data_IF_206499189403
#
_entry.id   IF_206499189403
#
_cell.length_a   1.000
_cell.length_b   1.000
_cell.length_c   1.000
_cell.angle_alpha   90.00
_cell.angle_beta   90.00
_cell.angle_gamma   90.00
#
_symmetry.space_group_name_H-M   'P 1'
#
loop_
_entity.id
_entity.type
_entity.pdbx_description
1 polymer ?
#
# COMPACT_ATOMS: atom_id res chain seq x y z
N UNK A 1 -0.40 -13.22 2.64
CA UNK A 1 1.19 -13.97 1.81
C UNK A 1 2.36 -13.21 2.02
N UNK A 2 3.20 -14.19 2.17
CA UNK A 2 4.40 -13.32 2.14
C UNK A 2 4.74 -12.65 0.74
N UNK A 3 5.43 -11.07 1.11
CA UNK A 3 6.33 -10.72 -0.35
C UNK A 3 7.69 -10.71 0.08
N UNK A 4 8.60 -11.12 -0.63
CA UNK A 4 9.99 -11.14 -1.00
C UNK A 4 10.26 -12.70 -0.53
N UNK A 5 11.43 -12.73 -0.60
CA UNK A 5 12.89 -13.87 0.55
C UNK A 5 13.50 -14.25 1.24
N UNK A 6 13.63 -15.01 2.16
CA UNK A 6 14.62 -14.83 3.32
C UNK A 6 16.01 -14.34 2.61
N UNK A 7 16.01 -14.96 1.16
CA UNK A 7 17.25 -15.13 0.35
C UNK A 7 17.40 -13.71 0.37
N UNK A 8 16.49 -12.98 -0.21
CA UNK A 8 16.46 -10.96 -0.24
C UNK A 8 17.23 -10.76 0.61
N UNK A 9 16.31 -11.12 2.26
CA UNK A 9 16.64 -10.45 3.71
C UNK A 9 18.39 -10.80 3.67
N UNK A 10 18.66 -11.96 3.45
CA UNK A 10 20.28 -12.44 3.51
C UNK A 10 20.82 -11.38 2.46
N UNK A 11 20.71 -11.26 1.71
CA UNK A 11 21.29 -9.61 0.90
C UNK A 11 21.80 -8.73 1.58
N UNK A 12 20.67 -8.14 2.44
CA UNK A 12 20.66 -7.13 3.24
C UNK A 12 21.32 -7.25 4.32
N UNK A 13 21.41 -8.14 5.08
CA UNK A 13 21.99 -8.76 6.38
C UNK A 13 23.14 -9.41 6.65
N UNK A 14 23.76 -9.63 5.26
CA UNK A 14 24.68 -10.69 5.71
C UNK A 14 25.92 -11.65 6.63
N UNK A 15 25.95 -10.20 7.61
CA UNK A 15 26.71 -10.82 8.44
C UNK A 15 26.14 -11.20 9.51
N UNK A 16 24.53 -11.60 9.33
CA UNK A 16 23.73 -12.03 10.19
C UNK A 16 23.87 -13.86 9.96
N UNK A 17 23.75 -14.07 8.75
CA UNK A 17 24.17 -15.38 7.77
C UNK A 17 25.62 -16.04 8.08
N UNK A 18 24.95 -17.66 8.01
CA UNK A 18 26.28 -18.61 7.97
C UNK A 18 27.53 -18.36 7.30
N UNK A 19 28.64 -17.86 7.89
CA UNK A 19 29.96 -18.37 6.92
C UNK A 19 29.69 -19.26 5.74
N UNK A 20 29.58 -18.97 4.11
CA UNK A 20 30.17 -20.02 3.65
C UNK A 20 28.31 -20.19 2.72
N UNK A 21 27.96 -20.20 3.15
CA UNK A 21 26.42 -20.27 3.03
C UNK A 21 25.43 -19.21 2.27
N UNK A 22 25.90 -18.11 2.89
CA UNK A 22 25.07 -16.57 2.56
C UNK A 22 23.51 -16.97 3.19
N UNK A 23 22.92 -17.89 3.67
CA UNK A 23 21.44 -18.24 3.91
C UNK A 23 21.21 -17.92 5.75
N UNK A 24 20.28 -18.02 6.18
CA UNK A 24 19.80 -18.02 7.00
C UNK A 24 19.61 -19.43 7.39
N UNK A 25 19.67 -19.92 8.66
CA UNK A 25 19.85 -21.40 8.49
C UNK A 25 19.15 -22.10 10.20
N UNK A 26 19.19 -22.78 10.65
CA UNK A 26 18.85 -22.93 12.29
C UNK A 26 19.28 -22.50 13.22
N UNK A 27 21.00 -22.62 13.01
CA UNK A 27 21.92 -21.80 13.67
C UNK A 27 22.19 -20.44 13.23
N UNK A 28 21.56 -19.83 12.84
CA UNK A 28 21.38 -18.83 12.39
C UNK A 28 20.85 -17.76 13.67
N UNK A 29 21.08 -16.65 13.84
CA UNK A 29 20.11 -15.80 14.96
C UNK A 29 19.96 -14.27 14.17
N UNK A 30 18.58 -14.24 13.49
CA UNK A 30 17.64 -15.00 13.84
C UNK A 30 17.84 -16.42 12.87
N UNK A 31 17.18 -17.28 13.53
CA UNK A 31 16.29 -18.48 12.47
C UNK A 31 15.97 -18.15 11.22
N UNK A 32 16.43 -19.52 10.37
CA UNK A 32 15.27 -19.16 8.94
C UNK A 32 13.86 -18.64 9.12
N UNK A 33 13.36 -19.78 9.71
CA UNK A 33 12.09 -19.75 10.38
C UNK A 33 11.21 -18.22 10.96
N UNK A 34 12.39 -17.52 11.82
CA UNK A 34 12.30 -16.22 12.47
C UNK A 34 11.92 -15.32 11.48
N UNK A 35 13.17 -15.57 10.57
CA UNK A 35 12.84 -14.17 9.25
C UNK A 35 11.82 -14.52 7.98
N UNK A 36 11.35 -15.67 7.96
CA UNK A 36 10.16 -15.89 7.10
C UNK A 36 8.53 -15.12 7.92
N UNK A 37 8.59 -15.32 9.21
CA UNK A 37 7.67 -14.95 10.30
C UNK A 37 7.96 -13.33 10.18
N UNK A 38 8.66 -12.85 10.14
CA UNK A 38 8.97 -10.95 9.90
C UNK A 38 8.83 -10.82 8.74
N UNK A 39 9.19 -11.47 7.76
CA UNK A 39 8.48 -11.59 6.07
C UNK A 39 7.02 -11.45 6.32
N UNK A 40 6.16 -11.96 6.35
CA UNK A 40 4.76 -12.48 6.49
C UNK A 40 4.33 -11.31 7.88
N UNK A 41 5.08 -10.45 8.86
CA UNK A 41 4.35 -9.92 9.60
C UNK A 41 4.65 -8.32 8.25
N UNK A 42 5.42 -8.45 8.19
CA UNK A 42 5.64 -7.03 7.07
C UNK A 42 4.94 -7.01 5.73
N UNK A 43 4.76 -7.98 5.03
CA UNK A 43 3.47 -8.37 4.54
C UNK A 43 2.01 -7.93 4.66
N UNK A 44 1.99 -8.13 5.73
CA UNK A 44 0.48 -7.75 6.33
C UNK A 44 0.35 -6.43 6.90
N UNK A 45 1.37 -5.89 7.26
CA UNK A 45 1.48 -4.43 7.41
C UNK A 45 1.03 -3.35 5.98
N UNK A 46 1.84 -4.17 4.94
CA UNK A 46 1.75 -3.49 3.64
C UNK A 46 0.64 -3.83 2.65
N UNK A 47 -0.61 -5.01 2.94
CA UNK A 47 -1.62 -5.24 2.35
C UNK A 47 -2.59 -4.75 3.46
N UNK A 48 -2.40 -3.94 4.81
CA UNK A 48 -3.53 -3.51 5.43
C UNK A 48 -3.12 -1.81 4.76
N UNK A 49 -2.11 -1.67 4.17
CA UNK A 49 -1.85 0.14 3.98
C UNK A 49 -2.62 0.08 2.81
N UNK A 50 -2.24 -1.19 1.50
CA UNK A 50 -2.80 -1.38 0.44
C UNK A 50 -4.18 -1.57 0.35
N UNK A 51 -5.09 -2.09 1.22
CA UNK A 51 -6.43 -2.42 1.76
C UNK A 51 -6.98 -1.05 1.98
N UNK A 52 -6.11 -0.20 2.74
CA UNK A 52 -6.94 1.56 3.41
C UNK A 52 -6.51 2.19 1.59
N UNK A 53 -5.70 1.83 0.63
CA UNK A 53 -5.93 2.39 -0.33
C UNK A 53 -6.84 2.36 -1.56
N UNK A 54 -7.61 1.11 -1.15
CA UNK A 54 -8.73 0.65 -2.18
C UNK A 54 -8.46 -0.44 -2.83
N UNK A 55 -6.86 -0.98 -2.77
CA UNK A 55 -6.70 -2.32 -3.27
C UNK A 55 -7.11 -3.68 -2.52
N UNK A 56 -7.63 -4.48 -4.04
CA UNK A 56 -7.36 -5.80 -3.23
C UNK A 56 -5.96 -6.63 -3.05
N UNK A 57 -6.13 -7.12 -1.42
CA UNK A 57 -5.12 -7.87 -1.04
C UNK A 57 -5.91 -9.40 -0.81
N UNK A 58 -4.36 -10.18 -0.85
CA UNK A 58 -3.05 -10.29 -1.11
C UNK A 58 -3.15 -9.85 -2.27
N UNK A 59 -1.92 -8.71 -2.92
CA UNK A 59 -1.58 -8.50 -4.11
C UNK A 59 -1.06 -9.62 -4.96
N UNK A 60 -1.36 -10.20 -6.24
CA UNK A 60 -0.61 -11.08 -7.42
C UNK A 60 -0.14 -10.98 -8.25
N UNK A 61 0.03 -9.63 -8.51
CA UNK A 61 0.19 -9.37 -9.96
C UNK A 61 1.75 -9.02 -9.95
N UNK A 62 2.25 -10.24 -11.03
CA UNK A 62 3.70 -10.25 -10.96
C UNK A 62 4.96 -9.18 -11.63
N UNK A 63 4.33 -7.66 -11.36
CA UNK A 63 5.00 -6.48 -12.09
C UNK A 63 5.13 -6.02 -10.37
N UNK A 64 3.64 -5.75 -9.49
CA UNK A 64 3.58 -5.25 -8.67
C UNK A 64 4.25 -6.33 -7.39
N UNK A 65 4.01 -7.48 -7.26
CA UNK A 65 4.84 -8.31 -6.28
C UNK A 65 6.38 -7.98 -6.35
N UNK A 66 7.19 -7.58 -7.75
CA UNK A 66 8.24 -7.77 -7.58
C UNK A 66 9.12 -6.19 -7.03
N UNK A 67 7.76 -5.79 -7.37
CA UNK A 67 8.21 -3.73 -6.72
C UNK A 67 7.90 -3.96 -4.93
N UNK A 68 6.83 -4.75 -4.46
CA UNK A 68 6.83 -4.80 -2.63
C UNK A 68 7.73 -5.84 -2.53
N UNK A 69 8.45 -7.08 -3.02
CA UNK A 69 9.56 -7.77 -2.41
C UNK A 69 10.44 -6.84 -1.65
N UNK A 70 11.36 -5.83 -2.17
CA UNK A 70 12.20 -5.48 -1.65
C UNK A 70 11.95 -4.44 -0.21
N UNK A 71 10.43 -4.22 -0.15
CA UNK A 71 9.83 -3.44 0.92
C UNK A 71 10.13 -4.07 2.14
N UNK A 72 9.40 -5.53 1.67
CA UNK A 72 9.03 -6.23 2.64
C UNK A 72 10.16 -6.87 3.01
N UNK A 73 11.30 -7.02 2.41
CA UNK A 73 12.56 -7.43 2.64
C UNK A 73 13.42 -6.49 3.78
N UNK A 74 12.94 -5.09 3.00
CA UNK A 74 13.34 -4.31 4.41
C UNK A 74 12.92 -4.09 5.55
N UNK A 75 12.01 -4.23 5.99
CA UNK A 75 10.95 -4.41 7.38
C UNK A 75 11.40 -5.86 7.77
N UNK A 76 11.46 -6.86 7.34
CA UNK A 76 12.42 -8.22 7.58
C UNK A 76 13.94 -7.68 8.32
N UNK A 77 14.47 -7.27 7.24
CA UNK A 77 16.10 -6.92 8.06
C UNK A 77 15.88 -6.18 8.77
N UNK A 78 15.49 -5.11 8.62
CA UNK A 78 14.80 -4.05 10.12
C UNK A 78 15.04 -4.91 11.91
N UNK A 79 14.18 -6.20 11.82
CA UNK A 79 13.79 -6.71 12.63
C UNK A 79 14.54 -8.17 12.79
N UNK A 80 15.80 -8.47 11.52
CA UNK A 80 16.58 -8.91 11.88
C UNK A 80 17.72 -8.61 12.60
N UNK A 81 17.99 -7.31 12.14
CA UNK A 81 19.07 -6.32 12.70
C UNK A 81 18.40 -5.76 14.50
N UNK A 82 17.43 -5.91 14.37
CA UNK A 82 17.22 -5.24 15.93
C UNK A 82 17.04 -6.96 17.21
N UNK A 83 17.22 -8.17 16.56
CA UNK A 83 17.37 -9.33 17.00
C UNK A 83 18.97 -9.09 17.85
N UNK A 84 19.48 -8.80 16.75
CA UNK A 84 21.71 -8.75 17.13
C UNK A 84 21.62 -7.33 17.97
N UNK A 85 21.18 -6.43 17.94
CA UNK A 85 21.53 -5.46 18.78
C UNK A 85 20.94 -5.63 20.31
N UNK A 86 19.82 -6.49 20.11
CA UNK A 86 19.29 -6.84 21.58
C UNK A 86 19.82 -7.96 22.22
N UNK A 87 20.69 -8.57 21.75
CA UNK A 87 21.23 -9.87 22.12
C UNK A 87 23.17 -9.22 22.23
N UNK A 88 23.76 -8.36 21.78
CA UNK A 88 24.79 -7.72 22.07
C UNK A 88 24.72 -6.67 23.29
N UNK A 89 23.83 -6.85 24.23
CA UNK A 89 23.86 -5.89 25.40
C UNK A 89 24.20 -4.43 25.17
N UNK A 90 24.94 -4.40 24.16
CA UNK A 90 25.94 -3.19 24.03
C UNK A 90 24.64 -1.89 23.53
N UNK A 91 23.34 -2.01 24.25
CA UNK A 91 22.62 -1.18 23.54
C UNK A 91 22.97 0.65 24.22
N UNK A 92 23.82 1.18 23.37
CA UNK A 92 24.55 2.77 23.25
C UNK A 92 23.00 3.52 22.73
N UNK A 93 22.47 3.53 23.47
CA UNK A 93 20.91 4.07 22.83
C UNK A 93 20.87 5.25 22.64
N UNK A 94 21.46 5.76 21.51
CA UNK A 94 21.86 7.27 21.05
C UNK A 94 22.50 7.24 19.92
N UNK A 95 22.30 6.32 18.53
CA UNK A 95 22.41 6.93 16.69
C UNK A 95 20.92 6.81 16.97
N UNK A 96 20.68 7.77 15.98
CA UNK A 96 19.61 8.25 15.16
C UNK A 96 19.96 7.13 13.77
N UNK A 97 20.83 6.28 13.99
CA UNK A 97 21.22 5.91 12.47
C UNK A 97 21.89 4.79 12.69
N UNK A 98 21.27 3.70 13.63
CA UNK A 98 21.13 2.24 13.90
C UNK A 98 20.93 1.20 12.53
N UNK A 99 21.51 0.32 12.47
CA UNK A 99 21.02 -0.48 11.23
C UNK A 99 19.09 -0.47 10.73
N UNK A 100 18.57 -1.26 11.92
CA UNK A 100 17.15 -1.06 12.39
C UNK A 100 16.74 -0.20 11.77
N UNK A 101 17.33 0.74 12.71
CA UNK A 101 16.14 2.33 12.44
C UNK A 101 16.70 2.53 10.49
N UNK A 102 17.59 2.89 9.90
CA UNK A 102 18.07 2.32 8.40
C UNK A 102 16.95 1.58 7.45
N UNK A 103 17.16 0.90 7.87
CA UNK A 103 16.38 0.10 7.15
C UNK A 103 14.55 0.08 7.35
N UNK A 104 13.92 0.76 8.35
CA UNK A 104 12.50 0.98 8.95
C UNK A 104 12.42 2.19 8.62
N UNK A 105 13.55 2.85 8.17
CA UNK A 105 13.42 4.24 7.31
C UNK A 105 12.95 4.09 5.95
N UNK A 106 13.79 2.99 5.26
CA UNK A 106 13.69 2.49 3.88
C UNK A 106 12.13 1.96 3.83
N UNK A 107 11.85 1.34 4.50
CA UNK A 107 10.21 -0.05 4.57
C UNK A 107 9.24 1.49 4.42
N UNK A 108 9.83 2.00 5.54
CA UNK A 108 8.38 3.74 5.66
C UNK A 108 8.56 4.66 4.28
N UNK A 109 9.48 4.95 3.85
CA UNK A 109 9.78 5.44 2.43
C UNK A 109 9.55 5.31 1.26
N UNK A 110 9.74 4.02 1.32
CA UNK A 110 9.49 3.15 -0.04
C UNK A 110 7.87 3.37 0.36
N UNK A 111 7.30 2.79 0.72
CA UNK A 111 5.77 2.37 1.54
C UNK A 111 5.08 3.85 1.19
N UNK A 112 5.48 4.96 1.43
CA UNK A 112 4.68 6.36 1.49
C UNK A 112 5.51 6.69 0.16
N UNK A 113 6.26 6.55 -0.70
CA UNK A 113 6.51 6.90 -2.12
C UNK A 113 5.41 5.75 -2.93
N UNK A 114 5.37 4.68 -3.12
CA UNK A 114 4.25 3.89 -3.75
C UNK A 114 3.00 4.29 -3.58
N UNK A 115 2.45 4.55 -2.00
CA UNK A 115 1.18 5.05 -1.88
C UNK A 115 0.75 6.67 -2.34
N UNK A 116 1.64 7.92 -2.83
CA UNK A 116 1.64 8.18 -3.36
C UNK A 116 0.47 8.56 -4.55
N UNK A 117 -0.54 9.28 -4.28
CA UNK A 117 -1.52 10.08 -5.30
C UNK A 117 -2.19 8.31 -5.05
N UNK A 118 -2.56 7.85 -4.10
CA UNK A 118 -3.39 6.82 -3.26
C UNK A 118 -3.01 5.21 -4.17
N UNK A 119 -1.98 4.77 -4.58
CA UNK A 119 -1.21 4.18 -5.38
C UNK A 119 -1.15 4.40 -6.78
N UNK A 120 -1.79 5.21 -7.20
CA UNK A 120 -1.48 5.49 -9.21
C UNK A 120 -0.56 3.89 -9.20
N UNK A 121 0.54 4.22 -9.33
CA UNK A 121 1.78 3.39 -9.67
C UNK A 121 1.43 2.07 -9.64
N UNK A 122 0.87 1.53 -8.15
CA UNK A 122 0.52 0.57 -8.33
C UNK A 122 -0.87 -0.15 -9.31
N UNK A 123 -1.61 1.07 -9.50
CA UNK A 123 -2.54 0.70 -10.51
C UNK A 123 -1.89 0.53 -11.90
N UNK A 124 -1.23 1.01 -12.11
CA UNK A 124 -0.48 1.38 -13.41
C UNK A 124 0.01 0.09 -13.57
N UNK A 125 1.25 -0.55 -12.63
CA UNK A 125 1.40 -2.07 -12.68
C UNK A 125 0.67 -2.93 -12.77
N UNK A 126 -0.73 -2.97 -12.64
CA UNK A 126 -1.54 -3.79 -12.17
C UNK A 126 -2.20 -4.51 -11.56
N UNK A 127 -2.12 -3.74 -10.39
CA UNK A 127 -2.77 -3.82 -8.93
C UNK A 127 -4.29 -3.87 -9.04
N UNK A 128 -5.37 -4.91 -8.58
CA UNK A 128 -6.60 -4.59 -8.66
C UNK A 128 -6.90 -4.35 -7.64
N UNK A 129 -8.22 -3.48 -8.15
CA UNK A 129 -8.70 -2.25 -6.83
C UNK A 129 -9.96 -2.86 -6.33
N UNK A 130 -10.29 -3.11 -5.10
CA UNK A 130 -11.68 -3.36 -5.17
C UNK A 130 -12.55 -2.61 -4.51
N UNK A 131 -12.14 -1.19 -4.86
CA UNK A 131 -12.94 0.33 -4.43
C UNK A 131 -12.73 0.88 -5.35
N UNK A 132 -13.59 2.00 -6.23
CA UNK A 132 -13.68 2.90 -7.42
C UNK A 132 -12.66 4.38 -6.41
N UNK A 133 -12.51 4.51 -7.76
CA UNK A 133 -11.24 6.10 -6.75
C UNK A 133 -12.49 7.07 -6.79
N UNK A 134 -13.95 7.27 -7.38
CA UNK A 134 -14.73 8.24 -6.66
C UNK A 134 -15.06 7.96 -5.37
N UNK A 135 -15.07 6.55 -4.76
CA UNK A 135 -15.89 5.93 -3.84
C UNK A 135 -15.60 7.27 -2.76
N UNK A 136 -17.19 7.94 -1.61
CA UNK A 136 -16.84 8.80 -0.80
C UNK A 136 -16.59 10.34 -1.88
N UNK A 137 -16.15 10.63 -3.08
CA UNK A 137 -16.20 11.79 -3.77
C UNK A 137 -18.01 11.83 -4.27
N UNK A 138 -18.75 13.13 -3.56
CA UNK A 138 -19.77 13.52 -3.46
C UNK A 138 -19.89 14.60 -3.76
N UNK A 139 -20.61 15.31 -4.93
CA UNK A 139 -20.87 16.69 -4.89
C UNK A 139 -22.30 16.50 -4.49
N UNK A 140 -22.46 16.94 -3.31
CA UNK A 140 -23.55 17.58 -2.33
C UNK A 140 -24.25 16.49 -1.57
N UNK A 141 -22.99 15.37 -0.75
CA UNK A 141 -23.56 14.81 0.31
C UNK A 141 -23.78 13.60 0.28
N UNK A 142 -24.60 13.22 -0.90
CA UNK A 142 -25.15 12.11 -0.85
C UNK A 142 -24.43 11.02 -1.88
N UNK A 143 -24.62 9.60 -1.09
CA UNK A 143 -23.56 8.49 -2.14
C UNK A 143 -24.18 8.34 -3.34
N UNK A 144 -23.34 7.85 -4.52
CA UNK A 144 -23.96 7.83 -6.32
C UNK A 144 -24.95 6.24 -5.46
N UNK A 145 -24.87 5.53 -4.71
CA UNK A 145 -25.93 4.60 -4.36
C UNK A 145 -27.18 4.83 -3.73
N UNK A 146 -26.97 6.33 -2.60
CA UNK A 146 -27.96 6.90 -2.20
C UNK A 146 -29.03 7.69 -3.21
N UNK A 147 -27.75 8.28 -3.75
CA UNK A 147 -28.70 9.22 -5.23
C UNK A 147 -29.63 7.85 -5.96
N UNK A 148 -29.03 6.93 -6.51
CA UNK A 148 -29.56 6.25 -7.34
C UNK A 148 -31.24 5.68 -6.56
N UNK A 149 -31.09 6.00 -5.10
CA UNK A 149 -32.28 5.37 -4.30
C UNK A 149 -33.13 6.64 -4.00
N UNK A 150 -33.09 7.93 -3.98
CA UNK A 150 -33.39 9.00 -3.72
C UNK A 150 -34.01 9.73 -4.55
N UNK A 151 -33.32 9.35 -5.86
CA UNK A 151 -33.06 10.27 -7.33
C UNK A 151 -33.82 9.86 -8.23
N UNK A 152 -35.20 9.01 -8.50
CA UNK A 152 -35.45 8.64 -9.78
C UNK A 152 -35.41 10.04 -10.91
N UNK A 153 -34.90 9.35 -11.90
CA UNK A 153 -34.98 10.48 -13.03
C UNK A 153 -36.21 10.97 -13.12
N UNK A 154 -37.29 10.55 -12.72
CA UNK A 154 -38.92 11.01 -12.90
C UNK A 154 -39.12 11.97 -11.84
N UNK A 155 -38.28 12.25 -11.49
CA UNK A 155 -38.64 13.58 -9.74
C UNK A 155 -38.15 14.76 -10.67
N UNK A 156 -37.70 15.02 -11.84
CA UNK A 156 -37.12 16.35 -12.62
C UNK A 156 -38.66 16.41 -13.57
N UNK A 157 -39.44 17.64 -12.34
CA UNK A 157 -40.44 18.07 -13.79
C UNK A 157 -39.95 18.94 -14.58
N UNK A 158 -40.32 18.35 -15.80
CA UNK A 158 -39.87 19.10 -17.07
C UNK A 158 -39.79 20.77 -16.70
N UNK A 159 -39.14 21.84 -17.15
CA UNK A 159 -38.92 23.28 -17.15
C UNK A 159 -40.33 23.16 -17.79
N UNK A 160 -41.80 23.83 -17.39
CA UNK A 160 -42.72 24.69 -17.92
C UNK A 160 -42.29 25.51 -19.28
N UNK A 161 -41.29 25.92 -19.56
CA UNK A 161 -40.62 27.16 -20.08
C UNK A 161 -39.85 25.78 -21.36
N UNK A 162 -39.87 25.96 -22.57
CA UNK A 162 -39.07 25.67 -23.61
C UNK A 162 -38.68 26.78 -24.54
N UNK A 163 -37.50 27.07 -24.86
CA UNK A 163 -36.71 28.14 -25.83
C UNK A 163 -37.86 28.56 -26.80
N UNK A 164 -37.92 29.81 -27.24
CA UNK A 164 -39.06 30.17 -28.15
C UNK A 164 -40.67 30.47 -27.32
N UNK A 165 -41.10 29.87 -26.56
CA UNK A 165 -42.39 30.10 -25.39
C UNK A 165 -42.85 31.79 -25.42
N UNK A 166 -41.62 32.54 -25.09
CA UNK A 166 -41.93 34.29 -25.02
C UNK A 166 -41.26 34.87 -26.33
N UNK A 167 -40.82 34.04 -27.43
CA UNK A 167 -40.38 35.28 -28.85
C UNK A 167 -41.74 35.39 -29.20
N UNK A 168 -41.99 36.70 -28.96
CA UNK A 168 -43.62 37.76 -29.32
C UNK A 168 -43.31 38.68 -30.83
N UNK A 169 -42.70 37.01 -32.02
CA UNK A 169 -42.74 37.89 -32.97
C UNK A 169 -44.43 37.82 -33.71
N UNK A 170 -44.95 38.82 -33.27
CA UNK A 170 -46.38 39.75 -34.00
C UNK A 170 -46.30 41.31 -33.92
N UNK A 171 -45.56 42.11 -34.75
CA UNK A 171 -45.94 43.20 -35.02
C UNK A 171 -45.92 43.56 -36.54
N UNK A 172 -47.08 43.51 -36.73
CA UNK A 172 -47.00 43.70 -38.27
C UNK A 172 -47.17 45.05 -38.02
N UNK A 173 -46.22 45.94 -38.89
CA UNK A 173 -46.49 47.67 -39.16
C UNK A 173 -46.66 47.30 -40.65
#
# INVERSE_FOLDING_TARGET
MAYGSASGVAALCKHLTTQGDGAFNNDTTPTRRQVLAFLDDGSALMDAEMSQNGFSTPVTASLVTAVLDPIAEFYAAAMAESVETVRRSDWQGTSESSKPTHWMELHRGAMDRIMMERGKALSILGATRGTSLAYGLHAGGLSEDEKDTWEDDSDFIEPRFKIGMMDNKTVNW
#
